data_IF_431458340740
#
_entry.id   IF_431458340740
#
_cell.length_a   1.000
_cell.length_b   1.000
_cell.length_c   1.000
_cell.angle_alpha   90.00
_cell.angle_beta   90.00
_cell.angle_gamma   90.00
#
_symmetry.space_group_name_H-M   'P 1'
#
loop_
_entity.id
_entity.type
_entity.pdbx_description
1 polymer ?
#
# COMPACT_ATOMS: atom_id res chain seq x y z
N UNK A 1 9.51 9.42 -7.29
CA UNK A 1 9.50 9.46 -6.02
C UNK A 1 7.85 10.23 -6.14
N UNK A 2 6.54 9.49 -5.90
CA UNK A 2 5.43 9.80 -5.85
C UNK A 2 5.56 10.58 -4.56
N UNK A 3 4.37 11.76 -4.21
CA UNK A 3 4.01 12.72 -3.80
C UNK A 3 2.47 13.50 -4.05
N UNK A 4 2.31 13.03 -3.09
CA UNK A 4 0.51 13.78 -2.19
C UNK A 4 0.17 14.74 -1.74
N UNK A 5 -0.36 16.34 -2.27
CA UNK A 5 -0.48 17.21 -1.33
C UNK A 5 -2.30 16.93 -1.12
N UNK A 6 -2.05 16.94 0.13
CA UNK A 6 -3.45 16.76 1.20
C UNK A 6 -3.37 17.36 2.21
N UNK A 7 -4.36 18.30 2.32
CA UNK A 7 -4.55 19.57 3.11
C UNK A 7 -3.35 20.36 3.46
N UNK A 8 -2.31 20.96 2.27
CA UNK A 8 -1.28 21.71 2.50
C UNK A 8 -0.19 21.17 3.13
N UNK A 9 -0.24 19.89 2.75
CA UNK A 9 0.63 18.91 3.70
C UNK A 9 1.18 18.13 2.40
N UNK A 10 2.74 18.01 2.10
CA UNK A 10 3.23 16.90 1.35
C UNK A 10 3.50 15.58 2.11
N UNK A 11 2.16 14.49 1.83
CA UNK A 11 2.59 13.08 1.89
C UNK A 11 3.17 12.47 0.81
N UNK A 12 4.58 12.22 1.10
CA UNK A 12 5.76 11.49 0.34
C UNK A 12 5.29 10.13 0.67
N UNK A 13 5.54 9.28 -0.72
CA UNK A 13 5.13 8.05 -0.36
C UNK A 13 6.42 7.21 -0.63
N UNK A 14 7.41 6.72 0.57
CA UNK A 14 7.99 5.85 0.95
C UNK A 14 7.72 4.85 1.74
N UNK A 15 8.45 3.44 1.22
CA UNK A 15 7.91 2.06 2.22
C UNK A 15 9.35 2.22 2.94
N UNK A 16 9.47 3.07 4.12
CA UNK A 16 10.22 2.54 5.22
C UNK A 16 9.93 0.87 5.72
N UNK A 17 10.94 0.85 6.70
CA UNK A 17 10.45 -0.21 7.69
C UNK A 17 9.75 0.09 8.52
N UNK A 18 9.40 0.89 8.76
CA UNK A 18 8.18 1.91 10.25
C UNK A 18 6.78 1.33 8.90
N UNK A 19 6.56 1.80 8.11
CA UNK A 19 5.83 2.25 6.97
C UNK A 19 5.08 0.36 6.44
N UNK A 20 5.80 -0.28 6.57
CA UNK A 20 5.91 -2.43 6.29
C UNK A 20 5.63 -2.35 7.46
N UNK A 21 6.14 -2.15 8.42
CA UNK A 21 5.36 -2.64 9.36
C UNK A 21 4.29 -2.35 9.66
N UNK A 22 3.94 -0.77 9.58
CA UNK A 22 2.60 -0.47 9.73
C UNK A 22 2.11 -0.65 8.65
N UNK A 23 1.84 -1.22 7.61
CA UNK A 23 1.04 -2.24 6.64
C UNK A 23 0.58 -3.63 7.04
N UNK A 24 2.01 -4.24 7.81
CA UNK A 24 2.04 -5.48 8.69
C UNK A 24 0.76 -5.65 9.95
N UNK A 25 1.12 -4.16 10.12
CA UNK A 25 -0.17 -4.69 11.75
C UNK A 25 -1.42 -4.49 11.03
N UNK A 26 -1.67 -3.33 10.11
CA UNK A 26 -2.82 -3.49 9.41
C UNK A 26 -3.78 -4.06 9.14
N UNK A 27 -3.11 -5.04 8.08
CA UNK A 27 -3.62 -6.48 7.30
C UNK A 27 -2.68 -7.86 8.31
N UNK A 28 -2.45 -7.51 9.36
CA UNK A 28 -1.74 -8.82 10.14
C UNK A 28 -2.40 -10.42 10.25
N UNK A 29 -2.57 -11.21 9.81
CA UNK A 29 -3.22 -12.36 9.73
C UNK A 29 -3.34 -13.16 10.60
N UNK A 30 -4.32 -13.86 11.86
CA UNK A 30 -3.66 -14.20 12.76
C UNK A 30 -3.99 -16.05 12.55
N UNK A 31 -3.37 -16.49 12.67
CA UNK A 31 -3.16 -18.34 12.79
C UNK A 31 -2.85 -18.88 13.74
N UNK A 32 -3.91 -19.56 14.38
CA UNK A 32 -3.14 -20.42 16.10
C UNK A 32 -2.55 -19.36 16.67
N UNK A 33 -3.27 -18.48 16.73
CA UNK A 33 -2.21 -17.54 17.68
C UNK A 33 -0.65 -16.52 17.18
N UNK A 34 -0.59 -17.21 16.53
CA UNK A 34 0.86 -16.36 16.06
C UNK A 34 0.13 -15.46 14.45
N UNK A 35 1.07 -14.20 14.43
CA UNK A 35 0.58 -13.43 13.76
C UNK A 35 1.70 -13.05 12.73
N UNK A 36 0.96 -13.21 11.34
CA UNK A 36 2.00 -13.00 10.02
C UNK A 36 1.90 -12.02 9.69
N UNK A 37 3.34 -11.07 9.07
CA UNK A 37 3.75 -10.03 8.91
C UNK A 37 2.88 -10.42 7.09
N UNK A 38 2.40 -9.66 6.24
CA UNK A 38 1.82 -10.16 5.40
C UNK A 38 1.82 -8.75 4.22
N UNK A 39 1.89 -7.27 4.88
CA UNK A 39 0.81 -5.98 4.89
C UNK A 39 1.29 -5.86 3.43
N UNK A 40 2.55 -5.97 2.91
CA UNK A 40 3.34 -5.27 1.00
C UNK A 40 1.84 -6.27 0.50
N UNK A 41 2.38 -7.90 0.38
CA UNK A 41 1.79 -8.40 -0.64
C UNK A 41 -0.01 -8.45 -0.55
N UNK A 42 -0.23 -8.29 0.30
CA UNK A 42 -2.24 -7.64 1.13
C UNK A 42 -2.51 -6.46 -0.04
N UNK A 43 -1.51 -5.76 0.30
CA UNK A 43 -1.69 -4.26 -0.07
C UNK A 43 -1.74 -3.94 -1.89
N UNK A 44 -0.60 -4.89 -2.33
CA UNK A 44 -0.83 -5.30 -3.71
C UNK A 44 -2.21 -5.90 -4.22
N UNK A 45 -2.47 -6.45 -3.76
CA UNK A 45 -4.00 -6.97 -4.47
C UNK A 45 -5.05 -6.25 -3.99
N UNK A 46 -4.67 -5.85 -2.79
CA UNK A 46 -6.07 -4.96 -3.40
C UNK A 46 -5.88 -4.04 -4.02
N UNK A 47 -4.66 -3.05 -4.22
CA UNK A 47 -4.36 -2.51 -5.08
C UNK A 47 -4.83 -2.55 -6.57
N UNK A 48 -4.37 -4.11 -6.88
CA UNK A 48 -4.80 -4.55 -8.22
C UNK A 48 -6.55 -4.55 -8.28
N UNK A 49 -7.21 -5.05 -7.46
CA UNK A 49 -8.57 -5.20 -7.14
C UNK A 49 -9.40 -3.78 -7.01
N UNK A 50 -8.11 -2.55 -6.88
CA UNK A 50 -9.13 -1.18 -6.74
C UNK A 50 -9.69 -0.40 -5.66
N UNK A 51 -9.10 -1.55 -4.82
CA UNK A 51 -9.96 -1.15 -3.41
C UNK A 51 -9.25 0.31 -3.03
N UNK A 52 -10.68 1.41 -2.61
CA UNK A 52 -10.13 2.49 -2.22
C UNK A 52 -9.48 2.05 -0.82
N UNK A 53 -9.45 1.61 0.23
CA UNK A 53 -9.25 1.11 2.05
C UNK A 53 -7.61 1.16 1.47
N UNK A 54 -7.04 -0.04 0.46
CA UNK A 54 -6.08 0.17 0.08
C UNK A 54 -4.70 1.28 0.01
N UNK A 55 -5.56 2.16 -0.65
CA UNK A 55 -5.37 4.16 -0.89
C UNK A 55 -5.17 4.34 0.57
N UNK A 56 -5.91 4.41 1.42
CA UNK A 56 -6.23 4.83 2.58
C UNK A 56 -5.05 4.33 3.46
N UNK A 57 -4.89 2.75 3.31
CA UNK A 57 -3.38 2.32 4.31
C UNK A 57 -2.53 2.56 4.37
N UNK A 58 -2.24 2.59 2.45
CA UNK A 58 -0.75 2.82 2.40
C UNK A 58 -0.52 4.88 2.65
N UNK A 59 -1.60 5.36 2.41
CA UNK A 59 -0.95 7.28 2.65
C UNK A 59 -0.87 7.05 4.07
N UNK A 60 -1.50 6.06 5.12
CA UNK A 60 -1.77 6.05 6.54
C UNK A 60 -0.13 6.05 7.34
N UNK A 61 0.14 4.43 6.35
CA UNK A 61 1.50 3.89 6.39
C UNK A 61 2.87 4.84 6.77
N UNK A 62 2.62 5.04 5.56
CA UNK A 62 3.72 6.28 4.89
C UNK A 62 4.06 7.34 5.73
N UNK A 63 3.22 7.55 6.45
CA UNK A 63 3.31 8.34 7.22
C UNK A 63 3.58 8.53 8.74
N UNK A 64 4.11 7.09 9.28
CA UNK A 64 4.65 6.38 10.28
C UNK A 64 6.13 6.80 10.71
N UNK A 65 6.24 7.54 11.96
CA UNK A 65 7.99 7.85 11.68
C UNK A 65 7.74 9.79 11.53
N UNK A 66 6.91 10.07 10.05
CA UNK A 66 7.62 11.72 9.88
C UNK A 66 6.60 12.72 10.98
N UNK A 67 7.06 13.90 10.79
CA UNK A 67 6.63 14.95 12.28
C UNK A 67 5.49 15.70 12.18
N UNK A 68 4.93 15.28 10.46
CA UNK A 68 4.16 16.09 9.74
C UNK A 68 2.99 14.91 9.13
N UNK A 69 1.29 15.11 9.72
CA UNK A 69 0.53 14.00 9.79
C UNK A 69 -0.68 14.54 8.97
N UNK A 70 -1.03 14.12 7.93
CA UNK A 70 -2.69 14.10 7.72
C UNK A 70 -3.82 13.20 8.68
N UNK A 71 -4.31 13.15 8.96
CA UNK A 71 -5.53 12.57 9.17
C UNK A 71 -6.43 11.76 8.28
N UNK A 72 -7.15 10.35 8.53
CA UNK A 72 -7.68 9.59 7.91
C UNK A 72 -8.78 10.43 6.97
N UNK A 73 -10.01 11.35 7.69
CA UNK A 73 -10.81 12.33 7.03
C UNK A 73 -9.79 13.38 6.01
N UNK A 74 -9.19 13.77 5.66
CA UNK A 74 -8.00 14.21 4.85
C UNK A 74 -7.65 13.64 3.94
N UNK A 75 -7.31 12.33 4.32
CA UNK A 75 -7.51 11.63 3.27
C UNK A 75 -8.75 11.01 2.28
N UNK A 76 -9.75 10.45 3.12
CA UNK A 76 -10.89 10.10 2.51
C UNK A 76 -11.24 11.28 1.70
N UNK A 77 -10.96 12.60 2.36
CA UNK A 77 -11.72 13.65 1.40
C UNK A 77 -11.14 14.45 0.28
N UNK A 78 -9.55 13.81 0.32
CA UNK A 78 -8.59 14.02 -0.65
C UNK A 78 -8.62 13.13 -2.25
N UNK A 79 -9.42 12.12 -1.81
CA UNK A 79 -9.47 10.80 -2.55
C UNK A 79 -10.93 10.77 -3.07
N UNK A 80 -12.03 11.44 -2.39
CA UNK A 80 -13.30 11.96 -2.99
C UNK A 80 -13.26 13.01 -3.85
N UNK A 81 -12.37 13.74 -3.69
CA UNK A 81 -11.84 15.34 -4.50
C UNK A 81 -11.22 14.51 -5.45
N UNK A 82 -10.35 13.61 -5.78
CA UNK A 82 -10.03 13.18 -6.93
C UNK A 82 -11.00 12.13 -7.28
N UNK A 83 -11.59 12.12 -8.28
CA UNK A 83 -12.63 11.88 -8.83
C UNK A 83 -12.09 10.28 -9.36
N UNK A 84 -11.30 9.84 -9.58
CA UNK A 84 -10.38 8.72 -9.31
C UNK A 84 -9.59 7.94 -8.66
N UNK A 85 -10.06 7.11 -7.99
CA UNK A 85 -10.08 6.16 -7.27
C UNK A 85 -9.10 4.81 -7.72
N UNK A 86 -9.23 4.45 -9.05
CA UNK A 86 -8.30 3.75 -10.02
C UNK A 86 -6.89 3.91 -9.82
N UNK A 87 -6.98 5.47 -10.52
CA UNK A 87 -5.70 5.71 -10.55
C UNK A 87 -4.41 6.04 -9.79
N UNK A 88 -5.28 6.34 -8.42
CA UNK A 88 -4.59 6.47 -6.97
C UNK A 88 -4.10 4.78 -6.96
N UNK A 89 -4.90 3.56 -6.98
CA UNK A 89 -4.48 2.55 -6.85
C UNK A 89 -3.36 1.96 -8.05
N UNK A 90 -3.29 2.62 -9.28
CA UNK A 90 -2.37 2.18 -10.03
C UNK A 90 -1.16 3.02 -10.25
N UNK A 91 -0.80 4.46 -9.58
CA UNK A 91 0.04 5.02 -8.75
C UNK A 91 0.65 4.65 -7.88
N UNK A 92 -0.21 4.19 -6.73
CA UNK A 92 0.75 3.62 -5.56
C UNK A 92 1.19 2.37 -5.71
N UNK A 93 0.60 1.45 -6.71
CA UNK A 93 1.18 -0.13 -6.94
C UNK A 93 2.20 -0.01 -7.77
N UNK A 94 2.98 1.45 -8.90
CA UNK A 94 3.91 1.22 -9.22
C UNK A 94 4.94 1.73 -8.31
N UNK A 95 4.88 2.68 -7.47
CA UNK A 95 5.37 3.20 -6.48
C UNK A 95 5.98 1.95 -5.15
N UNK A 96 5.16 0.93 -5.47
CA UNK A 96 5.53 -0.41 -4.47
C UNK A 96 6.33 -1.05 -5.51
N UNK A 97 6.32 -1.51 -6.78
CA UNK A 97 6.98 -2.40 -7.82
C UNK A 97 8.39 -1.86 -7.79
N UNK A 98 8.70 -0.42 -7.56
CA UNK A 98 10.25 0.39 -7.99
C UNK A 98 10.92 0.36 -6.78
N UNK A 99 9.92 0.57 -5.63
CA UNK A 99 11.01 0.95 -4.15
C UNK A 99 12.00 0.22 -3.48
N UNK A 100 12.95 0.21 -3.21
CA UNK A 100 14.12 -0.88 -2.63
C UNK A 100 13.52 -1.73 -2.08
N UNK A 101 13.15 -1.15 -0.85
CA UNK A 101 12.55 -2.18 0.02
C UNK A 101 11.57 -2.87 -0.12
N UNK A 102 10.45 -2.57 -1.30
CA UNK A 102 9.72 -3.30 -1.70
C UNK A 102 8.96 -4.16 -3.00
N UNK A 103 10.29 -3.74 -3.86
CA UNK A 103 10.04 -4.14 -5.54
C UNK A 103 10.69 -5.70 -5.22
N UNK A 104 11.47 -6.39 -4.29
CA UNK A 104 11.60 -8.11 -4.57
C UNK A 104 9.96 -8.33 -3.72
N UNK A 105 9.89 -8.03 -3.05
CA UNK A 105 8.06 -8.75 -2.33
C UNK A 105 7.62 -8.29 -3.86
N UNK A 106 7.54 -7.21 -4.08
CA UNK A 106 6.44 -7.52 -5.45
C UNK A 106 6.41 -8.18 -6.62
N UNK A 107 7.90 -8.15 -7.11
CA UNK A 107 8.65 -9.52 -7.84
C UNK A 107 7.71 -11.20 -7.49
N UNK A 108 8.32 -11.45 -6.95
CA UNK A 108 7.97 -12.36 -6.30
C UNK A 108 6.88 -12.64 -6.09
N UNK A 109 5.78 -11.86 -5.88
CA UNK A 109 4.41 -12.38 -5.81
C UNK A 109 3.71 -12.32 -7.25
N UNK A 110 4.23 -11.80 -8.07
CA UNK A 110 4.01 -11.53 -9.69
C UNK A 110 4.29 -12.99 -10.20
N UNK A 111 5.68 -13.10 -9.47
CA UNK A 111 5.58 -15.09 -10.15
C UNK A 111 5.26 -16.16 -9.79
N UNK A 112 5.10 -15.50 -8.35
CA UNK A 112 3.94 -17.07 -8.06
C UNK A 112 2.29 -17.21 -8.42
N UNK A 113 2.11 -15.91 -8.96
CA UNK A 113 0.71 -15.30 -9.36
C UNK A 113 0.79 -16.18 -10.73
N UNK A 114 2.02 -15.94 -11.67
CA UNK A 114 1.95 -16.55 -12.56
C UNK A 114 2.50 -17.89 -12.46
N UNK A 115 2.81 -18.67 -11.56
CA UNK A 115 2.94 -20.06 -11.94
C UNK A 115 1.99 -20.95 -11.38
N UNK A 116 0.71 -20.00 -10.33
CA UNK A 116 -0.76 -20.81 -9.94
C UNK A 116 -1.06 -20.99 -11.27
N UNK A 117 -1.27 -20.06 -12.15
CA UNK A 117 -2.30 -19.75 -13.48
C UNK A 117 -1.66 -21.16 -14.36
N UNK A 118 -0.38 -21.00 -14.39
CA UNK A 118 0.33 -22.34 -15.03
C UNK A 118 -0.10 -23.93 -14.60
N UNK A 119 -0.41 -23.94 -13.45
CA UNK A 119 -0.47 -24.93 -12.81
C UNK A 119 -2.19 -25.50 -13.13
N UNK A 120 -3.21 -24.69 -13.51
CA UNK A 120 -5.07 -24.83 -13.75
C UNK A 120 -5.21 -25.32 -15.41
N UNK A 121 -3.88 -25.05 -16.15
CA UNK A 121 -3.96 -25.37 -17.64
C UNK A 121 -3.57 -26.61 -17.87
#
# INVERSE_FOLDING_TARGET
MLNYEIDNKVVEVVFTLDAINALDQIYAVEMHGIKFGFGVQHVLSDLEQGNPIAVANVLQAVQVGKPTKVGKFSIERFMIENNNVEQLCNALLEEIKKQPLTKTIAKKMEDQTAEAAQTIE
#
